data_IF_080878850321
#
_entry.id   IF_080878850321
#
_cell.length_a   1.000
_cell.length_b   1.000
_cell.length_c   1.000
_cell.angle_alpha   90.00
_cell.angle_beta   90.00
_cell.angle_gamma   90.00
#
_symmetry.space_group_name_H-M   'P 1'
#
loop_
_entity.id
_entity.type
_entity.pdbx_description
1 polymer ?
#
# COMPACT_ATOMS: atom_id res chain seq x y z
N UNK A 1 28.22 -7.20 -58.70
CA UNK A 1 26.86 -6.21 -58.49
C UNK A 1 26.04 -6.59 -59.59
N UNK A 2 25.12 -8.00 -59.44
CA UNK A 2 23.96 -7.60 -60.61
C UNK A 2 23.74 -6.65 -60.56
N UNK A 3 22.81 -6.14 -61.65
CA UNK A 3 22.01 -4.57 -61.41
C UNK A 3 20.34 -4.94 -60.78
N UNK A 4 20.33 -6.61 -60.78
CA UNK A 4 18.93 -7.46 -60.51
C UNK A 4 19.22 -7.54 -59.12
N UNK A 5 20.45 -8.02 -58.00
CA UNK A 5 20.40 -8.01 -56.90
C UNK A 5 20.31 -6.93 -56.37
N UNK A 6 20.63 -5.48 -56.33
CA UNK A 6 20.49 -4.35 -56.29
C UNK A 6 19.37 -3.99 -55.83
N UNK A 7 18.36 -4.11 -56.99
CA UNK A 7 17.08 -3.86 -56.92
C UNK A 7 16.13 -4.58 -56.41
N UNK A 8 16.12 -6.25 -56.26
CA UNK A 8 15.68 -6.92 -55.15
C UNK A 8 16.43 -6.49 -53.84
N UNK A 9 17.19 -6.23 -53.37
CA UNK A 9 17.98 -6.16 -51.97
C UNK A 9 17.24 -4.44 -51.93
N UNK A 10 16.36 -3.34 -52.37
CA UNK A 10 16.35 -2.55 -51.90
C UNK A 10 14.32 -2.34 -52.09
N UNK A 11 14.23 -3.39 -52.83
CA UNK A 11 12.41 -3.68 -52.91
C UNK A 11 11.92 -4.19 -51.52
N UNK A 12 13.74 -5.22 -51.53
CA UNK A 12 13.18 -5.85 -49.90
C UNK A 12 12.64 -5.23 -48.61
N UNK A 13 13.77 -4.19 -48.65
CA UNK A 13 13.96 -3.34 -47.55
C UNK A 13 12.71 -2.41 -47.60
N UNK A 14 12.23 -2.20 -48.83
CA UNK A 14 10.68 -1.38 -48.93
C UNK A 14 9.71 -1.98 -48.97
N UNK A 15 9.67 -3.32 -48.63
CA UNK A 15 8.56 -4.11 -48.23
C UNK A 15 8.55 -3.94 -47.28
N UNK A 16 9.54 -4.44 -46.19
CA UNK A 16 9.94 -4.37 -45.08
C UNK A 16 9.52 -3.28 -44.21
N UNK A 17 9.89 -2.28 -44.43
CA UNK A 17 9.73 -0.59 -43.73
C UNK A 17 8.33 -0.44 -44.17
N UNK A 18 7.75 -0.95 -45.27
CA UNK A 18 5.70 -0.63 -45.25
C UNK A 18 5.23 -1.59 -44.28
N UNK A 19 5.71 -2.80 -44.06
CA UNK A 19 5.03 -3.69 -42.89
C UNK A 19 5.25 -4.11 -41.80
N UNK A 20 5.95 -2.75 -41.43
CA UNK A 20 6.55 -2.78 -39.53
C UNK A 20 7.04 -1.64 -39.62
N UNK A 21 6.58 -0.98 -38.47
CA UNK A 21 7.07 0.32 -37.90
C UNK A 21 7.74 0.41 -37.74
N UNK A 22 8.62 1.96 -37.52
CA UNK A 22 10.00 2.22 -37.27
C UNK A 22 10.46 1.79 -35.51
N UNK A 23 9.51 1.23 -34.61
CA UNK A 23 10.04 0.67 -33.80
C UNK A 23 10.42 -0.64 -33.96
N UNK A 24 9.79 -1.77 -34.98
CA UNK A 24 10.20 -2.78 -35.09
C UNK A 24 11.18 -3.10 -36.49
N UNK A 25 11.40 -2.11 -37.25
CA UNK A 25 12.24 -2.07 -38.51
C UNK A 25 12.71 -0.56 -38.38
N UNK A 26 14.13 -1.27 -38.48
CA UNK A 26 15.41 0.40 -39.25
C UNK A 26 16.22 -0.33 -39.59
N UNK A 27 16.21 0.68 -40.89
CA UNK A 27 17.55 0.48 -42.19
C UNK A 27 18.70 1.57 -41.40
N UNK A 28 19.59 0.96 -41.79
CA UNK A 28 20.80 1.12 -41.34
C UNK A 28 21.42 2.50 -42.36
N UNK A 29 21.69 3.65 -41.88
CA UNK A 29 22.48 5.10 -42.75
C UNK A 29 23.47 4.37 -43.84
N UNK A 30 24.01 3.37 -44.09
CA UNK A 30 24.95 2.67 -45.10
C UNK A 30 23.93 2.31 -46.20
N UNK A 31 22.83 1.66 -45.90
CA UNK A 31 21.57 1.28 -46.77
C UNK A 31 21.75 0.39 -47.61
N UNK A 32 22.52 -0.94 -46.75
CA UNK A 32 22.83 -2.05 -47.36
C UNK A 32 22.68 -2.79 -45.86
N UNK A 33 21.79 -2.45 -45.28
CA UNK A 33 21.78 -3.22 -43.81
C UNK A 33 20.74 -2.79 -42.78
N UNK A 34 20.05 -3.62 -42.03
CA UNK A 34 18.99 -2.90 -40.58
C UNK A 34 19.06 -4.30 -39.68
N UNK A 35 18.37 -3.41 -38.71
CA UNK A 35 17.73 -4.09 -37.03
C UNK A 35 16.03 -4.24 -37.41
N UNK A 36 16.12 -5.35 -37.16
CA UNK A 36 14.80 -5.71 -37.07
C UNK A 36 14.64 -6.41 -35.45
N UNK A 37 13.52 -5.94 -34.75
CA UNK A 37 13.06 -6.29 -33.33
C UNK A 37 11.84 -6.95 -33.24
N UNK A 38 11.98 -8.09 -32.85
CA UNK A 38 10.87 -9.16 -33.50
C UNK A 38 10.47 -9.59 -31.59
N UNK A 39 9.06 -9.13 -31.59
CA UNK A 39 7.80 -9.25 -30.39
C UNK A 39 7.06 -10.79 -30.97
N UNK A 40 7.78 -11.86 -30.13
CA UNK A 40 7.08 -13.08 -29.93
C UNK A 40 6.01 -13.17 -29.55
N UNK A 41 4.72 -13.84 -30.35
CA UNK A 41 3.16 -13.78 -30.32
C UNK A 41 3.15 -15.34 -28.55
N UNK A 42 2.89 -14.40 -27.40
CA UNK A 42 3.06 -15.41 -26.21
C UNK A 42 1.79 -16.16 -26.76
N UNK A 43 1.20 -17.41 -25.92
CA UNK A 43 0.26 -18.18 -25.15
C UNK A 43 -0.49 -16.92 -24.30
N UNK A 44 -2.08 -17.08 -23.88
CA UNK A 44 -2.44 -16.54 -22.63
C UNK A 44 -2.10 -16.93 -21.31
N UNK A 45 -1.40 -16.46 -20.15
CA UNK A 45 -1.46 -16.97 -19.44
C UNK A 45 0.31 -17.72 -19.32
N UNK A 46 1.37 -17.36 -19.87
CA UNK A 46 2.53 -17.72 -19.92
C UNK A 46 3.48 -17.30 -18.80
N UNK A 47 4.15 -18.21 -18.14
CA UNK A 47 4.70 -18.00 -16.98
C UNK A 47 6.06 -18.44 -17.08
N UNK A 48 6.97 -17.77 -16.85
CA UNK A 48 8.49 -17.79 -16.74
C UNK A 48 9.29 -18.17 -15.18
N UNK A 49 9.72 -18.93 -15.16
CA UNK A 49 10.38 -19.62 -13.73
C UNK A 49 11.95 -19.29 -13.53
N UNK A 50 12.50 -18.93 -12.22
CA UNK A 50 13.87 -18.40 -11.94
C UNK A 50 14.16 -19.21 -10.79
N UNK A 51 15.43 -19.82 -11.22
CA UNK A 51 15.79 -21.43 -9.85
C UNK A 51 16.32 -20.37 -9.07
N UNK A 52 16.11 -20.39 -7.82
CA UNK A 52 17.26 -19.76 -6.90
C UNK A 52 18.30 -20.18 -6.62
N UNK A 53 19.35 -19.60 -6.49
CA UNK A 53 20.56 -20.20 -6.22
C UNK A 53 20.40 -20.63 -4.53
N UNK A 54 21.13 -22.15 -4.54
CA UNK A 54 21.59 -22.47 -3.24
C UNK A 54 22.21 -21.83 -2.14
N UNK A 55 22.63 -20.49 -2.45
CA UNK A 55 23.22 -20.06 -1.39
C UNK A 55 22.71 -18.74 -0.54
N UNK A 56 21.19 -18.43 -1.09
CA UNK A 56 20.14 -17.36 -0.39
C UNK A 56 19.32 -18.54 0.80
N UNK A 57 19.69 -18.86 2.11
CA UNK A 57 18.89 -19.45 2.84
C UNK A 57 17.19 -19.21 3.19
N UNK A 58 16.71 -18.97 2.41
CA UNK A 58 15.39 -18.37 3.02
C UNK A 58 14.73 -18.06 1.53
N UNK A 59 14.92 -18.38 0.20
CA UNK A 59 14.12 -19.03 -0.63
C UNK A 59 14.52 -20.52 -1.37
N UNK A 60 13.93 -21.21 -0.81
CA UNK A 60 13.73 -22.63 -1.37
C UNK A 60 13.05 -22.99 -2.50
N UNK A 61 12.14 -22.11 -2.60
CA UNK A 61 11.44 -21.74 -3.69
C UNK A 61 11.41 -20.78 -5.00
N UNK A 62 11.66 -21.28 -6.13
CA UNK A 62 11.75 -20.07 -7.48
C UNK A 62 10.58 -19.06 -7.30
N UNK A 63 11.14 -18.44 -8.00
CA UNK A 63 9.97 -17.14 -8.06
C UNK A 63 9.16 -17.56 -9.90
N UNK A 64 7.60 -17.68 -9.62
CA UNK A 64 6.87 -17.68 -10.69
C UNK A 64 6.56 -16.60 -11.32
N UNK A 65 6.55 -15.62 -12.66
CA UNK A 65 5.81 -14.62 -12.96
C UNK A 65 5.05 -14.86 -14.09
N UNK A 66 4.01 -14.43 -14.23
CA UNK A 66 2.88 -14.14 -15.42
C UNK A 66 3.40 -13.26 -16.27
N UNK A 67 2.97 -13.65 -17.52
CA UNK A 67 4.04 -12.61 -18.27
C UNK A 67 3.09 -12.51 -19.53
N UNK A 68 3.07 -11.26 -20.61
CA UNK A 68 2.01 -11.40 -21.55
C UNK A 68 3.07 -10.99 -22.99
N UNK A 69 3.85 -10.27 -22.37
CA UNK A 69 5.32 -9.92 -23.58
C UNK A 69 6.58 -10.52 -23.03
N UNK A 70 7.59 -10.86 -23.93
CA UNK A 70 8.71 -11.12 -23.84
C UNK A 70 9.57 -9.72 -24.61
N UNK A 71 10.62 -9.60 -24.05
CA UNK A 71 11.64 -8.38 -24.86
C UNK A 71 11.93 -9.34 -26.22
N UNK A 72 11.94 -8.15 -27.50
CA UNK A 72 12.04 -8.60 -28.51
C UNK A 72 13.40 -9.53 -28.69
N UNK A 73 13.70 -10.45 -29.87
CA UNK A 73 14.63 -10.61 -30.20
C UNK A 73 14.82 -9.82 -31.36
N UNK A 74 16.77 -9.55 -31.59
CA UNK A 74 17.17 -8.79 -32.28
C UNK A 74 17.93 -8.99 -33.28
N UNK A 75 17.35 -9.23 -34.47
CA UNK A 75 18.40 -9.33 -35.58
C UNK A 75 18.84 -8.22 -36.55
N UNK A 76 20.25 -8.15 -36.15
CA UNK A 76 20.93 -7.20 -37.11
C UNK A 76 21.43 -7.81 -38.16
N UNK A 77 21.75 -7.19 -39.70
CA UNK A 77 21.67 -7.85 -40.72
C UNK A 77 22.58 -6.71 -41.80
N UNK A 78 23.28 -7.42 -42.58
CA UNK A 78 23.83 -6.82 -43.55
C UNK A 78 24.02 -7.48 -45.16
N UNK A 79 23.52 -6.66 -45.58
CA UNK A 79 23.10 -7.34 -47.18
C UNK A 79 24.45 -7.14 -48.46
N UNK A 80 25.15 -9.18 -48.52
CA UNK A 80 26.39 -8.35 -49.29
C UNK A 80 25.81 -8.32 -50.64
N UNK A 81 26.88 -7.64 -51.31
CA UNK A 81 26.45 -7.49 -52.92
C UNK A 81 25.83 -8.05 -53.76
N UNK A 82 26.45 -9.37 -53.82
CA UNK A 82 25.72 -10.49 -54.80
C UNK A 82 24.49 -11.48 -53.46
N UNK A 83 23.60 -11.15 -52.48
CA UNK A 83 22.19 -10.99 -52.48
C UNK A 83 21.55 -11.07 -53.50
N UNK A 84 20.44 -11.69 -53.45
CA UNK A 84 19.68 -12.94 -53.16
C UNK A 84 20.55 -13.86 -54.11
N UNK A 85 21.29 -13.68 -55.34
CA UNK A 85 21.88 -14.37 -55.73
C UNK A 85 22.85 -15.56 -55.99
N UNK A 86 24.15 -15.18 -54.31
CA UNK A 86 25.02 -16.39 -54.20
C UNK A 86 25.16 -16.26 -52.72
N UNK A 87 24.99 -14.83 -52.08
CA UNK A 87 25.65 -15.33 -50.32
C UNK A 87 24.51 -14.99 -49.69
N UNK A 88 24.05 -15.69 -48.78
CA UNK A 88 23.17 -15.14 -47.38
C UNK A 88 23.39 -13.66 -46.59
N UNK A 89 22.64 -12.89 -46.41
CA UNK A 89 22.98 -11.95 -45.30
C UNK A 89 23.39 -12.44 -44.45
N UNK A 90 24.75 -11.72 -43.80
CA UNK A 90 25.54 -11.58 -42.89
C UNK A 90 24.76 -10.94 -41.29
N UNK A 91 24.59 -11.62 -40.40
CA UNK A 91 23.73 -11.28 -39.44
C UNK A 91 23.69 -11.90 -38.13
N UNK A 92 23.52 -10.81 -37.27
CA UNK A 92 23.55 -11.43 -35.24
C UNK A 92 21.98 -11.39 -35.24
N UNK A 93 22.22 -12.16 -34.06
CA UNK A 93 20.60 -13.11 -33.50
C UNK A 93 20.79 -12.57 -31.92
N UNK A 94 20.29 -11.54 -31.23
CA UNK A 94 20.75 -10.80 -29.61
C UNK A 94 19.22 -11.53 -29.24
N UNK A 95 19.11 -11.99 -27.92
CA UNK A 95 17.98 -12.43 -26.96
C UNK A 95 18.30 -12.41 -26.05
N UNK A 96 17.57 -11.75 -25.05
CA UNK A 96 17.87 -11.63 -23.11
C UNK A 96 17.78 -12.78 -22.82
N UNK A 97 16.30 -13.55 -23.10
CA UNK A 97 15.60 -14.15 -22.47
C UNK A 97 16.36 -15.39 -22.97
N UNK A 98 17.18 -16.04 -24.26
CA UNK A 98 16.96 -17.18 -24.49
C UNK A 98 18.82 -17.77 -24.13
N UNK A 99 19.06 -18.66 -23.85
CA UNK A 99 20.44 -19.06 -23.75
C UNK A 99 21.01 -19.22 -25.38
N UNK A 100 22.44 -18.92 -25.29
CA UNK A 100 23.31 -18.93 -26.55
C UNK A 100 23.13 -20.47 -27.59
N UNK A 101 22.57 -21.72 -26.80
CA UNK A 101 22.42 -22.89 -27.30
C UNK A 101 21.26 -22.62 -28.19
N UNK A 102 20.25 -22.21 -27.47
CA UNK A 102 18.37 -21.93 -28.16
C UNK A 102 19.33 -20.61 -29.81
N UNK A 103 19.50 -20.05 -29.00
CA UNK A 103 20.17 -18.94 -29.96
C UNK A 103 20.73 -19.53 -31.26
N UNK A 104 21.75 -20.36 -30.87
CA UNK A 104 22.50 -21.08 -32.11
C UNK A 104 21.92 -21.95 -32.79
N UNK A 105 20.62 -22.30 -32.50
CA UNK A 105 20.03 -23.43 -33.44
C UNK A 105 19.04 -22.54 -34.22
N UNK A 106 18.50 -21.42 -33.36
CA UNK A 106 17.90 -20.33 -34.37
C UNK A 106 18.80 -19.87 -36.07
N UNK A 107 19.90 -19.74 -35.49
CA UNK A 107 20.86 -19.59 -36.28
C UNK A 107 20.86 -20.00 -37.42
N UNK A 108 21.05 -21.30 -37.24
CA UNK A 108 21.53 -22.58 -38.01
C UNK A 108 20.12 -22.93 -38.65
N UNK A 109 19.02 -22.47 -38.28
CA UNK A 109 17.88 -22.75 -38.70
C UNK A 109 17.20 -21.89 -39.93
N UNK A 110 17.74 -20.48 -39.85
CA UNK A 110 18.14 -19.06 -40.58
C UNK A 110 18.84 -20.04 -41.77
N UNK A 111 20.04 -20.09 -41.49
CA UNK A 111 20.62 -20.77 -42.81
C UNK A 111 20.39 -21.79 -43.47
N UNK A 112 19.53 -22.47 -42.70
CA UNK A 112 18.58 -23.64 -43.56
C UNK A 112 17.32 -23.17 -44.54
N UNK A 113 16.76 -21.93 -43.79
CA UNK A 113 16.05 -21.22 -44.27
C UNK A 113 16.46 -20.46 -45.62
N UNK A 114 17.70 -19.94 -45.68
CA UNK A 114 18.40 -19.54 -46.31
C UNK A 114 18.64 -20.45 -47.76
N UNK A 115 19.07 -21.38 -47.24
CA UNK A 115 19.63 -22.92 -48.29
C UNK A 115 18.64 -23.38 -49.02
N UNK A 116 16.76 -23.33 -48.49
CA UNK A 116 16.09 -23.68 -49.14
C UNK A 116 15.58 -22.68 -50.03
N UNK A 117 15.78 -21.53 -49.82
CA UNK A 117 15.57 -20.40 -50.64
C UNK A 117 16.29 -19.45 -51.46
N UNK A 118 17.60 -20.49 -51.52
CA UNK A 118 18.52 -19.83 -52.54
C UNK A 118 18.28 -18.81 -53.97
N UNK A 119 18.89 -18.24 -54.25
CA UNK A 119 18.41 -16.96 -55.37
C UNK A 119 17.25 -16.27 -55.05
N UNK A 120 16.28 -16.15 -53.94
CA UNK A 120 15.04 -15.66 -53.12
C UNK A 120 14.97 -14.24 -52.32
N UNK A 121 14.77 -13.46 -52.04
CA UNK A 121 14.87 -12.70 -51.12
C UNK A 121 14.62 -13.48 -49.54
N UNK A 122 15.31 -13.51 -48.47
CA UNK A 122 14.75 -14.19 -46.99
C UNK A 122 14.42 -13.67 -45.68
N UNK A 123 14.67 -12.04 -45.92
CA UNK A 123 14.45 -11.36 -44.63
C UNK A 123 12.83 -11.63 -43.90
N UNK A 124 11.78 -11.07 -45.05
CA UNK A 124 10.74 -11.58 -44.41
C UNK A 124 10.01 -12.96 -43.91
N UNK A 125 10.68 -14.14 -44.36
CA UNK A 125 10.62 -15.24 -44.17
C UNK A 125 11.19 -15.53 -42.72
N UNK A 126 12.41 -15.17 -42.40
CA UNK A 126 13.30 -15.11 -41.39
C UNK A 126 12.79 -13.86 -39.97
N UNK A 127 11.88 -12.67 -40.33
CA UNK A 127 11.06 -12.55 -39.32
C UNK A 127 9.90 -13.53 -38.92
N UNK A 128 9.46 -13.35 -39.72
CA UNK A 128 7.94 -14.34 -39.64
C UNK A 128 8.40 -15.53 -38.75
N UNK A 129 8.96 -16.39 -39.06
CA UNK A 129 9.69 -17.72 -38.64
C UNK A 129 9.93 -17.24 -37.04
N UNK A 130 10.91 -16.17 -37.07
CA UNK A 130 11.36 -15.22 -35.50
C UNK A 130 10.21 -15.11 -35.00
N UNK A 131 8.98 -14.83 -35.33
CA UNK A 131 8.09 -13.96 -34.62
C UNK A 131 6.99 -15.30 -34.26
N UNK A 132 6.58 -16.34 -35.07
CA UNK A 132 5.51 -17.35 -34.72
C UNK A 132 6.00 -18.84 -34.71
N UNK A 133 6.87 -18.87 -34.93
CA UNK A 133 7.56 -20.59 -35.27
C UNK A 133 8.41 -20.58 -33.84
N UNK A 134 9.30 -19.75 -33.33
CA UNK A 134 10.66 -19.94 -32.85
C UNK A 134 10.26 -20.76 -31.15
N UNK A 135 8.93 -20.08 -30.66
CA UNK A 135 8.40 -21.25 -29.34
C UNK A 135 8.08 -22.82 -29.99
N UNK A 136 7.49 -22.86 -30.92
CA UNK A 136 7.31 -24.27 -31.05
C UNK A 136 8.93 -25.07 -31.68
N UNK A 137 9.40 -23.99 -32.50
CA UNK A 137 10.80 -24.69 -32.99
C UNK A 137 11.79 -25.29 -31.63
N UNK A 138 11.49 -24.40 -30.56
CA UNK A 138 12.46 -24.88 -29.31
C UNK A 138 11.97 -25.26 -28.47
N UNK A 139 10.61 -25.57 -28.51
CA UNK A 139 9.80 -26.52 -27.48
C UNK A 139 9.75 -25.81 -26.55
N UNK A 140 9.66 -24.79 -26.23
CA UNK A 140 9.21 -23.40 -25.34
C UNK A 140 7.99 -23.70 -25.13
N UNK A 141 8.12 -24.25 -23.80
CA UNK A 141 6.55 -24.26 -22.72
C UNK A 141 6.40 -23.60 -21.55
N UNK A 142 5.48 -23.16 -21.66
CA UNK A 142 5.14 -22.71 -19.66
C UNK A 142 4.49 -23.71 -18.91
N UNK A 143 5.74 -23.65 -17.41
CA UNK A 143 6.13 -22.29 -17.06
C UNK A 143 7.79 -22.55 -17.69
N UNK A 144 8.30 -21.63 -18.32
CA UNK A 144 10.03 -21.23 -18.82
C UNK A 144 10.84 -21.12 -18.15
N UNK A 145 11.90 -21.80 -17.82
CA UNK A 145 12.99 -21.80 -17.16
C UNK A 145 13.64 -21.24 -17.80
N UNK A 146 14.50 -20.07 -17.18
CA UNK A 146 15.36 -18.31 -17.52
C UNK A 146 17.03 -19.42 -17.53
N UNK A 147 17.69 -19.47 -18.30
CA UNK A 147 18.76 -20.54 -17.83
C UNK A 147 19.62 -19.27 -18.38
N UNK A 148 21.06 -19.07 -17.76
CA UNK A 148 22.23 -18.60 -17.91
C UNK A 148 23.43 -19.01 -18.39
N UNK A 149 23.92 -18.86 -19.98
CA UNK A 149 25.11 -19.39 -20.12
C UNK A 149 26.52 -19.03 -18.74
N UNK A 150 26.88 -19.90 -17.93
CA UNK A 150 27.76 -19.09 -17.23
C UNK A 150 28.96 -19.40 -17.89
N UNK A 151 29.55 -17.80 -18.24
CA UNK A 151 30.92 -17.86 -19.06
C UNK A 151 31.97 -18.60 -17.86
N UNK A 152 32.54 -19.79 -17.77
CA UNK A 152 33.70 -20.55 -17.53
C UNK A 152 35.12 -19.29 -17.90
N UNK A 153 35.34 -19.10 -16.46
CA UNK A 153 36.06 -17.91 -16.39
C UNK A 153 37.82 -18.30 -17.40
N UNK A 154 37.92 -18.83 -17.74
CA UNK A 154 38.89 -19.11 -18.81
C UNK A 154 40.36 -18.48 -18.48
N UNK A 155 40.37 -18.22 -17.48
CA UNK A 155 42.19 -17.19 -16.69
C UNK A 155 42.96 -18.62 -17.85
N UNK A 156 43.44 -17.62 -18.63
CA UNK A 156 44.91 -18.15 -19.76
C UNK A 156 45.24 -17.99 -18.39
N UNK A 157 46.09 -18.60 -17.64
CA UNK A 157 47.43 -18.43 -16.37
C UNK A 157 48.32 -19.13 -17.42
N UNK A 158 49.45 -18.58 -18.35
CA UNK A 158 50.36 -19.15 -19.11
C UNK A 158 51.50 -19.01 -18.02
N UNK A 159 51.32 -20.37 -17.43
CA UNK A 159 52.62 -20.73 -16.35
C UNK A 159 53.90 -21.83 -16.81
N UNK A 160 54.79 -21.49 -17.22
CA UNK A 160 56.13 -22.16 -17.84
C UNK A 160 56.41 -23.16 -16.91
N UNK A 161 56.03 -24.57 -17.39
CA UNK A 161 56.96 -25.43 -16.37
C UNK A 161 58.58 -25.46 -15.99
N UNK A 162 58.65 -26.27 -15.21
CA UNK A 162 60.34 -26.54 -14.85
C UNK A 162 59.92 -28.66 -14.56
N UNK A 163 60.53 -29.03 -14.55
CA UNK A 163 60.74 -30.78 -14.82
C UNK A 163 61.16 -31.67 -13.83
N UNK A 164 60.93 -32.81 -13.79
CA UNK A 164 61.28 -34.09 -13.07
C UNK A 164 60.21 -34.45 -12.04
N UNK A 165 59.05 -35.83 -12.30
CA UNK A 165 59.75 -37.22 -11.84
C UNK A 165 58.77 -38.42 -11.95
N UNK A 166 59.30 -39.26 -12.38
CA UNK A 166 59.12 -40.86 -13.05
C UNK A 166 57.91 -41.47 -12.76
N UNK A 167 57.13 -42.28 -13.24
CA UNK A 167 56.59 -43.52 -13.29
C UNK A 167 55.60 -43.45 -12.15
N UNK A 168 54.48 -44.31 -12.43
CA UNK A 168 53.88 -45.98 -12.90
C UNK A 168 52.33 -45.56 -13.28
N UNK A 169 52.00 -46.58 -14.39
CA UNK A 169 51.18 -47.65 -14.61
C UNK A 169 49.80 -47.38 -14.64
N UNK A 170 49.54 -48.38 -15.84
CA UNK A 170 48.54 -48.38 -16.30
C UNK A 170 46.99 -48.79 -15.99
N UNK A 171 45.48 -48.01 -16.42
CA UNK A 171 44.18 -48.81 -16.60
C UNK A 171 43.66 -47.91 -17.91
N UNK A 172 43.04 -48.67 -18.45
CA UNK A 172 42.48 -48.53 -19.95
C UNK A 172 40.92 -48.12 -20.13
N UNK A 173 41.07 -46.88 -20.93
CA UNK A 173 40.32 -46.51 -22.09
C UNK A 173 38.57 -46.92 -21.74
N UNK A 174 38.28 -45.69 -21.45
CA UNK A 174 36.67 -45.27 -21.60
C UNK A 174 36.57 -43.55 -22.32
N UNK A 175 36.89 -43.28 -23.19
CA UNK A 175 36.78 -42.06 -24.33
C UNK A 175 35.26 -42.06 -23.87
N UNK A 176 34.88 -41.05 -23.53
CA UNK A 176 33.55 -40.19 -23.75
C UNK A 176 34.23 -39.31 -24.26
N UNK A 177 34.17 -38.81 -25.83
CA UNK A 177 34.52 -37.55 -26.34
C UNK A 177 33.29 -36.67 -25.76
N UNK A 178 33.70 -35.81 -25.04
CA UNK A 178 32.77 -34.71 -24.52
C UNK A 178 32.80 -33.61 -25.36
N UNK A 179 31.61 -33.57 -26.65
CA UNK A 179 31.51 -32.43 -27.62
C UNK A 179 31.28 -31.07 -27.27
N UNK A 180 32.26 -30.53 -27.29
CA UNK A 180 32.40 -29.21 -26.96
C UNK A 180 31.38 -28.57 -28.46
N UNK A 181 30.16 -28.29 -27.56
CA UNK A 181 29.31 -27.66 -28.29
C UNK A 181 29.72 -26.38 -29.14
N UNK A 182 30.08 -26.28 -30.65
CA UNK A 182 30.56 -24.76 -30.82
C UNK A 182 29.87 -24.24 -30.68
N UNK A 183 29.57 -23.39 -30.16
CA UNK A 183 28.49 -22.34 -30.10
C UNK A 183 28.59 -21.31 -31.02
N UNK A 184 27.47 -21.06 -31.86
CA UNK A 184 27.62 -19.89 -32.89
C UNK A 184 28.32 -18.09 -32.65
N UNK A 185 29.07 -17.58 -33.05
CA UNK A 185 29.53 -16.37 -33.07
C UNK A 185 28.42 -15.14 -32.65
N UNK A 186 27.85 -15.35 -33.55
CA UNK A 186 26.33 -14.57 -34.23
C UNK A 186 25.17 -14.61 -33.23
N UNK A 187 25.29 -15.87 -31.82
CA UNK A 187 24.31 -15.89 -30.84
C UNK A 187 24.94 -14.85 -30.03
N UNK A 188 24.11 -14.03 -29.80
CA UNK A 188 24.43 -12.98 -28.78
C UNK A 188 23.26 -12.77 -27.73
N UNK A 189 23.89 -13.64 -25.97
CA UNK A 189 23.16 -13.32 -24.82
C UNK A 189 23.16 -12.08 -24.14
N UNK A 190 22.72 -11.23 -24.17
CA UNK A 190 23.13 -9.82 -23.73
C UNK A 190 22.94 -9.44 -22.31
N UNK A 191 23.28 -9.97 -21.22
CA UNK A 191 22.61 -10.11 -20.10
C UNK A 191 23.66 -10.38 -18.72
N UNK A 192 23.69 -9.10 -18.04
CA UNK A 192 24.92 -9.16 -16.99
C UNK A 192 24.52 -10.06 -15.63
N UNK A 193 23.40 -10.68 -15.35
CA UNK A 193 22.22 -11.12 -13.94
C UNK A 193 21.29 -11.77 -14.58
N UNK A 194 21.08 -12.77 -13.91
CA UNK A 194 19.52 -13.35 -13.88
C UNK A 194 18.38 -12.07 -13.38
N UNK A 195 18.78 -11.78 -11.88
CA UNK A 195 18.11 -10.63 -11.74
C UNK A 195 17.89 -9.30 -12.01
N UNK A 196 18.50 -8.92 -13.01
CA UNK A 196 18.54 -7.75 -13.88
C UNK A 196 17.92 -7.92 -14.74
N UNK A 197 17.98 -9.80 -15.62
CA UNK A 197 17.07 -10.11 -16.61
C UNK A 197 15.56 -9.89 -16.35
N UNK A 198 15.31 -10.78 -15.31
CA UNK A 198 13.71 -10.81 -14.68
C UNK A 198 13.02 -9.23 -14.17
N UNK A 199 13.66 -8.23 -13.49
CA UNK A 199 13.40 -6.99 -13.80
C UNK A 199 13.39 -6.56 -15.20
N UNK A 200 14.27 -6.77 -16.09
CA UNK A 200 13.73 -6.02 -17.23
C UNK A 200 12.85 -6.69 -18.25
N UNK A 201 12.74 -7.80 -18.25
CA UNK A 201 11.28 -8.75 -18.72
C UNK A 201 10.17 -8.50 -18.16
N UNK A 202 9.87 -8.25 -16.68
CA UNK A 202 8.64 -8.04 -16.08
C UNK A 202 8.67 -6.15 -16.30
N UNK A 203 9.47 -4.83 -16.30
CA UNK A 203 9.34 -3.89 -16.70
C UNK A 203 8.57 -3.76 -18.05
N UNK A 204 9.64 -4.63 -19.54
CA UNK A 204 8.84 -4.79 -20.28
C UNK A 204 7.69 -4.98 -21.00
N UNK A 205 7.08 -6.13 -19.82
CA UNK A 205 5.77 -6.41 -19.67
C UNK A 205 4.92 -5.88 -19.54
N UNK A 206 5.14 -4.88 -18.55
CA UNK A 206 4.27 -3.83 -18.29
C UNK A 206 4.50 -2.58 -18.97
N UNK A 207 5.50 -2.48 -19.64
CA UNK A 207 5.57 -1.05 -20.69
C UNK A 207 4.45 -1.24 -21.70
N UNK A 208 4.66 -2.56 -22.38
CA UNK A 208 3.99 -3.31 -23.43
C UNK A 208 2.66 -3.60 -22.98
N UNK A 209 2.21 -4.36 -22.20
CA UNK A 209 0.30 -4.06 -21.71
C UNK A 209 0.32 -2.46 -21.41
N UNK A 210 1.08 -1.55 -21.29
CA UNK A 210 0.36 -0.39 -20.81
C UNK A 210 0.21 0.45 -22.43
N UNK A 211 1.38 0.09 -23.13
CA UNK A 211 1.51 0.48 -24.56
C UNK A 211 -0.23 0.08 -25.23
N UNK A 212 -0.22 -1.26 -25.03
CA UNK A 212 -1.67 -1.65 -25.69
C UNK A 212 -2.86 -1.47 -25.07
N UNK A 213 -2.87 -1.20 -23.67
CA UNK A 213 -3.73 -0.31 -22.97
C UNK A 213 -3.95 1.09 -23.62
N UNK A 214 -2.98 1.75 -23.79
CA UNK A 214 -3.02 3.10 -24.07
C UNK A 214 -3.45 3.60 -25.29
N UNK A 215 -3.39 2.56 -26.56
CA UNK A 215 -4.01 2.40 -28.15
C UNK A 215 -5.21 1.87 -28.06
N UNK A 216 -6.27 1.18 -27.01
CA UNK A 216 -7.39 0.94 -27.09
C UNK A 216 -8.25 1.70 -26.76
N UNK A 217 -9.50 1.75 -27.23
CA UNK A 217 -10.62 2.32 -26.83
C UNK A 217 -11.74 1.93 -25.27
N UNK A 218 -11.63 2.64 -24.61
CA UNK A 218 -12.34 2.37 -23.13
C UNK A 218 -13.35 3.09 -23.19
N UNK A 219 -14.51 2.69 -22.60
CA UNK A 219 -15.27 3.55 -22.40
C UNK A 219 -15.86 4.13 -20.57
N UNK A 220 -15.95 4.98 -20.54
CA UNK A 220 -16.06 5.25 -18.97
C UNK A 220 -17.21 5.51 -18.59
N UNK A 221 -17.47 4.51 -17.17
CA UNK A 221 -18.37 4.41 -16.52
C UNK A 221 -19.67 5.41 -15.98
N UNK A 222 -18.53 6.09 -15.69
CA UNK A 222 -18.92 7.80 -14.96
C UNK A 222 -19.85 8.78 -16.11
N UNK A 223 -18.60 9.43 -16.92
CA UNK A 223 -19.05 9.93 -18.11
C UNK A 223 -19.97 9.40 -19.36
N UNK A 224 -20.07 8.03 -19.57
CA UNK A 224 -20.33 7.04 -20.64
C UNK A 224 -19.60 7.87 -21.82
N UNK A 225 -18.54 8.57 -22.16
CA UNK A 225 -17.70 8.84 -23.02
C UNK A 225 -16.72 7.40 -23.21
N UNK A 226 -16.26 7.40 -24.58
CA UNK A 226 -15.23 6.63 -25.82
C UNK A 226 -13.61 7.57 -25.04
N UNK A 227 -13.03 6.45 -24.55
CA UNK A 227 -11.78 7.66 -24.46
C UNK A 227 -10.83 6.34 -24.59
N UNK A 228 -9.18 7.26 -25.57
CA UNK A 228 -7.95 6.06 -25.46
C UNK A 228 -7.63 5.97 -23.89
N UNK A 229 -7.02 4.85 -24.16
CA UNK A 229 -6.58 4.16 -22.82
C UNK A 229 -5.58 4.92 -22.28
N UNK A 230 -5.09 5.73 -22.91
CA UNK A 230 -3.89 7.01 -22.65
C UNK A 230 -4.62 7.89 -21.32
N UNK A 231 -5.64 8.32 -22.14
CA UNK A 231 -6.30 9.02 -21.36
C UNK A 231 -7.21 8.86 -20.11
N UNK A 232 -7.13 7.29 -19.87
CA UNK A 232 -7.67 6.49 -19.08
C UNK A 232 -6.94 5.94 -17.47
N UNK A 233 -7.37 5.65 -16.70
CA UNK A 233 -6.94 5.08 -15.04
C UNK A 233 -7.61 3.54 -15.26
N UNK A 234 -6.73 3.11 -14.82
CA UNK A 234 -7.08 1.27 -14.93
C UNK A 234 -6.64 0.71 -13.10
N UNK A 235 -7.56 0.28 -12.52
CA UNK A 235 -7.49 -0.45 -11.15
C UNK A 235 -6.83 -1.23 -11.29
N UNK A 236 -5.61 -1.94 -11.09
CA UNK A 236 -4.68 -2.88 -11.19
C UNK A 236 -5.98 -4.52 -10.55
N UNK A 237 -6.15 -3.88 -8.97
CA UNK A 237 -7.11 -5.64 -7.90
C UNK A 237 -8.43 -5.42 -9.10
N UNK A 238 -9.26 -4.25 -9.45
CA UNK A 238 -10.39 -4.77 -9.79
C UNK A 238 -10.32 -4.85 -11.29
N UNK A 239 -10.07 -4.22 -12.60
CA UNK A 239 -9.78 -3.82 -13.91
C UNK A 239 -10.75 -2.97 -14.21
N UNK A 240 -11.25 -2.33 -13.44
CA UNK A 240 -12.40 -1.53 -13.91
C UNK A 240 -11.37 0.07 -14.37
N UNK A 241 -11.81 0.72 -15.52
CA UNK A 241 -11.58 1.55 -16.49
C UNK A 241 -12.37 3.01 -16.09
N UNK A 242 -11.61 3.64 -16.14
CA UNK A 242 -12.39 5.19 -16.17
C UNK A 242 -11.39 6.50 -16.83
N UNK A 243 -11.98 7.62 -17.47
CA UNK A 243 -11.07 8.60 -17.63
C UNK A 243 -10.62 9.75 -16.78
N UNK A 244 -9.32 9.79 -16.98
CA UNK A 244 -8.38 10.89 -15.96
C UNK A 244 -9.13 11.80 -15.74
N UNK A 245 -10.15 12.25 -16.29
CA UNK A 245 -10.67 13.82 -15.89
C UNK A 245 -12.14 13.16 -14.83
N UNK A 246 -13.33 12.25 -14.78
CA UNK A 246 -13.95 12.05 -14.03
C UNK A 246 -12.97 11.80 -12.58
N UNK A 247 -12.02 10.97 -12.97
CA UNK A 247 -10.95 10.32 -11.72
C UNK A 247 -10.51 11.31 -11.11
N UNK A 248 -9.99 12.71 -11.67
CA UNK A 248 -9.67 13.89 -11.00
C UNK A 248 -10.40 14.28 -10.23
N UNK A 249 -11.69 14.74 -10.54
CA UNK A 249 -13.15 15.45 -9.97
C UNK A 249 -13.14 14.47 -8.79
N UNK A 250 -13.45 13.00 -9.10
CA UNK A 250 -13.60 12.04 -7.91
C UNK A 250 -12.70 12.60 -6.78
N UNK A 251 -11.08 12.53 -7.04
CA UNK A 251 -10.38 12.52 -6.13
C UNK A 251 -10.07 13.99 -5.49
N UNK A 252 -10.40 14.56 -6.21
CA UNK A 252 -10.47 16.34 -5.57
C UNK A 252 -11.88 16.50 -4.51
N UNK A 253 -13.21 15.93 -5.06
CA UNK A 253 -14.30 16.24 -4.03
C UNK A 253 -13.93 15.25 -2.48
N UNK A 254 -13.65 14.37 -2.78
CA UNK A 254 -13.24 13.05 -1.51
C UNK A 254 -12.34 13.82 -0.66
N UNK A 255 -11.32 14.40 -1.48
CA UNK A 255 -10.13 14.58 -0.37
C UNK A 255 -10.06 16.11 0.27
N UNK A 256 -11.41 17.05 -0.66
CA UNK A 256 -11.69 18.13 0.10
C UNK A 256 -12.80 17.71 1.17
N UNK A 257 -13.52 16.49 0.89
CA UNK A 257 -14.82 15.88 2.17
C UNK A 257 -13.70 15.81 3.40
N UNK A 258 -12.05 14.82 3.03
CA UNK A 258 -11.71 14.78 4.22
C UNK A 258 -12.07 13.28 4.26
N UNK A 259 -12.31 12.74 3.31
CA UNK A 259 -12.64 11.36 3.28
C UNK A 259 -11.38 10.76 2.85
N UNK A 260 -10.57 10.70 2.97
CA UNK A 260 -8.82 10.20 2.23
C UNK A 260 -9.09 8.42 2.76
N UNK A 261 -9.85 7.85 3.71
CA UNK A 261 -9.57 6.51 4.01
C UNK A 261 -10.03 5.75 2.95
N UNK A 262 -10.63 6.16 1.95
CA UNK A 262 -11.72 5.86 0.97
C UNK A 262 -11.46 6.54 -0.56
N UNK A 263 -10.46 6.82 -1.18
CA UNK A 263 -10.34 6.75 -2.75
C UNK A 263 -10.22 5.40 -3.06
N UNK A 264 -11.27 5.31 -3.24
CA UNK A 264 -12.23 3.62 -3.80
C UNK A 264 -12.75 3.50 -4.98
N UNK A 265 -12.20 2.29 -5.81
CA UNK A 265 -12.99 2.59 -6.79
C UNK A 265 -14.49 3.07 -7.09
N UNK A 266 -14.79 3.77 -7.77
CA UNK A 266 -16.39 4.20 -8.21
C UNK A 266 -17.50 2.94 -7.88
N UNK A 267 -17.04 1.54 -8.73
CA UNK A 267 -17.65 0.91 -8.41
C UNK A 267 -18.59 -0.02 -7.10
N UNK A 268 -19.50 0.26 -7.62
CA UNK A 268 -20.56 -0.56 -6.08
C UNK A 268 -19.96 -1.71 -5.89
N UNK A 269 -19.97 -2.03 -4.93
CA UNK A 269 -18.79 -3.13 -3.82
C UNK A 269 -17.72 -3.62 -4.29
N UNK A 270 -16.77 -2.51 -5.00
CA UNK A 270 -15.56 -2.65 -5.19
C UNK A 270 -14.95 -2.45 -3.89
N UNK A 271 -13.80 -2.83 -3.39
CA UNK A 271 -13.07 -2.33 -2.25
C UNK A 271 -11.60 -1.94 -2.65
N UNK A 272 -11.31 -2.10 -4.14
CA UNK A 272 -9.93 -1.60 -4.21
C UNK A 272 -9.59 -0.30 -4.18
N UNK A 273 -8.60 0.44 -3.78
CA UNK A 273 -8.15 1.83 -3.69
C UNK A 273 -7.14 2.14 -4.71
N UNK A 274 -7.42 3.27 -4.93
CA UNK A 274 -6.29 3.93 -5.56
C UNK A 274 -4.83 4.31 -5.00
N UNK A 275 -4.05 3.97 -5.54
CA UNK A 275 -2.40 3.63 -5.32
C UNK A 275 -2.04 5.12 -5.07
N UNK A 276 -1.28 5.85 -4.16
CA UNK A 276 -0.78 7.39 -3.89
C UNK A 276 0.13 7.87 -4.69
N UNK A 277 0.65 7.52 -5.51
CA UNK A 277 1.19 7.92 -6.90
C UNK A 277 -0.05 7.94 -8.20
N UNK A 278 -1.15 7.04 -8.32
CA UNK A 278 -2.15 7.19 -8.97
C UNK A 278 -2.88 8.45 -8.83
N UNK A 279 -3.18 8.68 -7.67
CA UNK A 279 -3.46 10.34 -7.13
C UNK A 279 -2.99 10.99 -7.28
N UNK A 280 -1.44 11.29 -7.56
CA UNK A 280 -0.37 12.36 -7.66
C UNK A 280 -0.34 12.61 -9.00
N UNK A 281 -0.46 11.58 -9.67
CA UNK A 281 -0.47 11.67 -11.20
C UNK A 281 -2.00 12.93 -11.94
N UNK A 282 -2.57 12.49 -10.93
CA UNK A 282 -3.97 13.27 -11.18
C UNK A 282 -4.59 14.30 -10.54
N UNK A 283 -4.43 14.92 -9.45
CA UNK A 283 -4.44 15.87 -8.64
C UNK A 283 -3.48 16.66 -8.24
N UNK A 284 -3.78 18.09 -8.20
CA UNK A 284 -2.59 19.06 -8.41
C UNK A 284 -2.03 18.70 -6.42
N UNK A 285 -0.53 19.48 -6.43
CA UNK A 285 0.17 18.84 -6.01
C UNK A 285 -0.19 20.00 -3.99
N UNK A 286 -1.10 20.88 -4.32
CA UNK A 286 -1.56 21.59 -2.93
C UNK A 286 -2.93 20.38 -2.20
N UNK A 287 -3.19 19.73 -3.44
CA UNK A 287 -4.44 19.12 -2.89
C UNK A 287 -3.93 17.63 -2.31
N UNK A 288 -2.78 16.68 -3.50
CA UNK A 288 -2.39 16.17 -3.06
C UNK A 288 -1.81 16.24 -1.50
N UNK A 289 -0.74 16.98 -1.18
CA UNK A 289 -0.12 17.63 0.15
C UNK A 289 -1.32 17.34 1.30
N UNK A 290 -2.36 17.51 0.99
CA UNK A 290 -3.70 17.27 1.74
C UNK A 290 -4.08 15.87 1.79
N UNK A 291 -3.79 15.22 1.17
CA UNK A 291 -4.47 13.88 1.07
C UNK A 291 -3.20 13.06 1.97
N UNK A 292 -1.74 13.63 1.49
CA UNK A 292 -0.82 13.06 2.22
C UNK A 292 -0.63 13.05 4.15
N UNK A 293 -1.14 14.33 4.22
CA UNK A 293 -1.21 14.71 5.17
C UNK A 293 -2.51 13.89 6.13
N UNK A 294 -3.46 14.26 5.67
CA UNK A 294 -4.47 13.21 6.29
C UNK A 294 -4.29 12.36 6.01
N UNK A 295 -4.10 11.15 5.10
CA UNK A 295 -3.53 10.01 5.27
C UNK A 295 -2.23 9.16 6.18
N UNK A 296 -1.57 10.61 6.41
CA UNK A 296 -0.87 10.06 7.90
C UNK A 296 -0.87 10.28 8.96
N UNK A 297 -1.95 11.04 8.88
CA UNK A 297 -3.30 11.60 10.23
C UNK A 297 -4.00 10.51 10.61
N UNK A 298 -4.60 10.31 9.82
CA UNK A 298 -5.40 8.83 9.39
C UNK A 298 -4.59 7.48 10.49
N UNK A 299 -3.22 7.22 9.91
CA UNK A 299 -2.84 6.20 10.12
C UNK A 299 -2.39 6.36 11.39
N UNK A 300 -1.98 7.46 12.05
CA UNK A 300 -1.53 7.54 13.53
C UNK A 300 -2.12 7.64 14.00
N UNK A 301 -3.56 8.01 13.95
CA UNK A 301 -4.73 8.12 14.72
C UNK A 301 -5.14 6.27 15.06
N UNK A 302 -5.31 5.58 14.30
CA UNK A 302 -5.39 4.05 14.27
C UNK A 302 -4.14 3.77 15.83
N UNK A 303 -3.24 4.22 15.96
CA UNK A 303 -2.26 3.86 16.82
C UNK A 303 -2.30 4.51 18.15
N UNK A 304 -2.43 3.22 19.32
CA UNK A 304 -3.34 3.52 20.64
C UNK A 304 -1.57 4.40 21.35
N UNK A 305 -0.39 4.53 20.96
CA UNK A 305 0.46 5.32 21.38
C UNK A 305 1.22 6.47 20.75
N UNK A 306 0.08 6.93 19.82
CA UNK A 306 0.27 8.34 19.25
C UNK A 306 -1.04 8.81 20.01
N UNK A 307 0.12 10.14 20.22
CA UNK A 307 -1.05 11.66 21.24
C UNK A 307 -0.45 12.83 20.25
N UNK A 308 -1.36 13.22 20.21
CA UNK A 308 -1.41 15.24 19.46
C UNK A 308 -0.89 16.14 20.31
N UNK A 309 0.47 16.66 20.12
CA UNK A 309 0.44 18.23 20.98
C UNK A 309 -0.31 18.97 21.31
N UNK A 310 -1.09 19.19 22.42
CA UNK A 310 -2.26 19.95 22.62
C UNK A 310 -2.25 21.72 22.31
N UNK A 311 -0.93 21.82 21.72
CA UNK A 311 -0.95 23.43 21.50
C UNK A 311 -1.61 23.42 19.73
N UNK A 312 -2.84 24.66 20.26
CA UNK A 312 -3.33 24.66 18.63
C UNK A 312 -2.41 24.41 17.33
N UNK A 313 -1.12 25.78 17.68
CA UNK A 313 -0.21 25.90 16.36
C UNK A 313 1.13 25.20 16.29
N UNK A 314 0.24 23.69 17.40
CA UNK A 314 1.28 22.56 16.91
C UNK A 314 0.95 21.58 16.34
N UNK A 315 0.05 20.79 17.27
CA UNK A 315 -0.55 19.86 16.85
C UNK A 315 0.34 18.02 15.96
N UNK A 316 1.66 18.52 16.28
CA UNK A 316 2.77 17.38 15.94
C UNK A 316 2.26 16.02 16.73
N UNK A 317 2.29 14.79 16.29
CA UNK A 317 2.48 13.87 16.85
C UNK A 317 3.32 13.45 17.41
N UNK A 318 3.43 12.87 18.93
CA UNK A 318 3.98 12.35 19.74
C UNK A 318 3.67 11.10 20.15
N UNK A 319 4.83 10.08 19.64
CA UNK A 319 4.91 8.87 20.45
C UNK A 319 4.64 8.49 22.25
N UNK A 320 4.19 8.27 22.45
CA UNK A 320 3.88 8.17 24.43
C UNK A 320 4.48 6.59 24.72
N UNK A 321 5.42 6.54 25.36
CA UNK A 321 6.03 5.77 26.24
C UNK A 321 4.84 4.94 26.57
N UNK A 322 5.29 3.65 26.73
CA UNK A 322 3.85 2.47 27.49
C UNK A 322 4.48 2.51 29.35
N UNK A 323 3.34 2.81 30.15
CA UNK A 323 3.76 3.01 31.73
C UNK A 323 3.96 4.62 31.93
N UNK A 324 4.38 5.74 31.00
CA UNK A 324 4.76 6.98 30.87
C UNK A 324 3.45 7.89 30.94
N UNK A 325 3.25 8.45 31.64
CA UNK A 325 2.13 10.19 31.06
C UNK A 325 2.64 11.55 31.07
N UNK A 326 3.65 11.66 30.30
CA UNK A 326 4.52 12.21 29.96
C UNK A 326 4.76 12.27 28.39
N UNK A 327 4.91 13.16 27.64
CA UNK A 327 5.24 14.00 26.19
C UNK A 327 5.63 14.92 26.18
N UNK A 328 6.71 14.98 25.35
CA UNK A 328 7.29 15.85 24.73
C UNK A 328 7.29 16.03 23.46
N UNK A 329 6.66 17.22 23.16
CA UNK A 329 6.51 17.70 21.89
C UNK A 329 8.19 17.95 20.93
N UNK A 330 8.65 17.31 19.75
CA UNK A 330 9.83 17.58 19.34
C UNK A 330 9.80 18.40 18.83
N UNK A 331 8.78 19.18 18.20
CA UNK A 331 8.71 20.59 17.41
C UNK A 331 8.57 21.69 18.25
N UNK A 332 7.72 21.82 19.27
CA UNK A 332 7.53 23.01 20.17
C UNK A 332 8.24 22.99 21.49
N UNK A 333 8.89 21.63 22.03
CA UNK A 333 9.42 21.54 23.17
C UNK A 333 8.43 21.31 24.35
N UNK A 334 7.31 21.05 24.30
CA UNK A 334 5.97 21.53 25.04
C UNK A 334 5.54 20.12 25.88
N UNK A 335 6.05 20.10 26.81
CA UNK A 335 5.96 19.06 27.74
C UNK A 335 4.67 19.05 28.28
N UNK A 336 4.09 18.17 28.53
CA UNK A 336 2.61 17.85 28.60
C UNK A 336 2.40 16.50 29.43
N UNK A 337 0.93 16.31 30.29
CA UNK A 337 0.47 15.10 30.51
C UNK A 337 -0.17 14.49 29.26
N UNK A 338 -0.13 13.38 29.06
CA UNK A 338 -0.72 12.69 28.01
C UNK A 338 -1.97 12.19 28.15
N UNK A 339 -2.54 12.51 29.71
CA UNK A 339 -3.47 11.73 30.30
C UNK A 339 -4.74 13.17 29.62
N UNK A 340 -4.16 14.53 30.47
CA UNK A 340 -4.79 15.80 30.81
C UNK A 340 -4.51 16.50 29.41
N UNK A 341 -3.88 16.48 28.97
CA UNK A 341 -3.10 17.54 27.69
C UNK A 341 -2.94 18.96 28.36
N UNK A 342 -2.68 19.07 29.80
CA UNK A 342 -2.11 20.40 30.20
C UNK A 342 -0.36 20.13 30.20
N UNK A 343 0.18 21.23 30.95
CA UNK A 343 1.65 20.97 31.42
C UNK A 343 1.36 19.39 32.21
N UNK A 344 2.84 18.74 32.21
CA UNK A 344 3.26 17.44 32.82
C UNK A 344 3.24 18.10 33.97
N UNK A 345 2.92 17.22 35.30
CA UNK A 345 2.26 17.67 36.89
C UNK A 345 3.04 16.58 37.65
N UNK A 346 4.20 15.36 36.97
CA UNK A 346 4.80 14.35 37.71
C UNK A 346 3.46 14.12 38.61
N UNK A 347 4.02 13.71 39.87
CA UNK A 347 2.77 12.73 40.78
C UNK A 347 1.63 13.74 41.06
N UNK A 348 1.47 14.86 40.58
CA UNK A 348 0.33 15.44 41.03
C UNK A 348 -0.98 14.79 40.28
N UNK A 349 -1.92 15.26 41.11
CA UNK A 349 -3.19 14.26 40.25
C UNK A 349 -3.59 15.09 39.04
N UNK A 350 -4.06 14.51 37.87
CA UNK A 350 -4.57 15.16 36.68
C UNK A 350 -5.76 16.18 37.00
N UNK A 351 -5.35 17.37 36.40
CA UNK A 351 -6.99 18.81 36.79
C UNK A 351 -7.97 18.23 35.70
N UNK A 352 -8.45 17.09 35.27
CA UNK A 352 -9.05 17.10 34.37
C UNK A 352 -10.75 17.51 34.81
N UNK A 353 -10.83 18.48 33.89
CA UNK A 353 -12.68 19.35 33.89
C UNK A 353 -13.70 17.81 34.53
N UNK A 354 -14.34 18.57 35.46
CA UNK A 354 -16.09 17.71 36.21
C UNK A 354 -16.86 17.32 34.56
N UNK A 355 -16.75 18.17 33.49
CA UNK A 355 -17.42 17.37 31.87
C UNK A 355 -16.68 16.46 31.25
N UNK A 356 -15.22 16.67 31.39
CA UNK A 356 -14.37 15.74 30.37
C UNK A 356 -14.35 14.08 31.22
N UNK A 357 -14.87 13.98 32.29
CA UNK A 357 -14.75 12.68 32.93
C UNK A 357 -16.34 12.50 32.88
N UNK A 358 -17.25 13.50 32.41
CA UNK A 358 -18.15 13.00 32.60
C UNK A 358 -18.52 12.26 31.57
N UNK A 359 -17.86 13.03 30.24
CA UNK A 359 -17.93 12.48 28.79
C UNK A 359 -17.13 10.62 29.08
N UNK A 360 -16.13 11.01 29.38
CA UNK A 360 -14.90 9.75 29.39
C UNK A 360 -15.92 9.01 30.43
N UNK A 361 -16.70 8.54 31.05
CA UNK A 361 -17.63 7.86 31.72
C UNK A 361 -18.77 7.42 31.12
N UNK A 362 -19.57 8.40 30.14
CA UNK A 362 -20.69 8.09 29.01
C UNK A 362 -19.90 6.93 28.06
N UNK A 363 -19.10 7.66 27.44
CA UNK A 363 -18.52 6.60 26.31
C UNK A 363 -17.91 5.62 27.32
N UNK A 364 -17.50 5.13 28.26
CA UNK A 364 -17.05 3.69 29.15
C UNK A 364 -18.24 2.95 29.17
N UNK A 365 -19.21 3.82 29.02
CA UNK A 365 -20.16 2.71 30.08
C UNK A 365 -21.12 2.13 28.88
N UNK A 366 -21.03 2.89 27.15
CA UNK A 366 -21.65 2.65 26.04
C UNK A 366 -20.79 1.75 24.96
N UNK A 367 -19.66 1.94 25.71
CA UNK A 367 -18.39 0.94 25.19
C UNK A 367 -18.67 -0.78 25.40
N UNK A 368 -18.26 -1.53 24.58
CA UNK A 368 -17.98 -2.80 23.64
C UNK A 368 -16.46 -2.99 24.98
N UNK A 369 -16.81 -4.31 25.47
CA UNK A 369 -15.42 -5.23 25.91
C UNK A 369 -13.82 -4.21 25.02
N UNK A 370 -13.74 -4.43 24.08
CA UNK A 370 -12.79 -4.01 23.34
C UNK A 370 -12.20 -2.89 23.60
N UNK A 371 -13.24 -1.74 23.42
CA UNK A 371 -13.61 -0.40 23.70
C UNK A 371 -13.09 0.05 24.74
N UNK A 372 -13.90 -0.72 26.10
CA UNK A 372 -13.47 -0.43 27.55
C UNK A 372 -11.41 -1.16 27.53
N UNK A 373 -11.44 -2.06 26.87
CA UNK A 373 -9.73 -2.01 27.21
C UNK A 373 -9.13 -0.95 26.56
N UNK A 374 -9.46 -0.75 25.29
CA UNK A 374 -8.75 0.47 24.89
C UNK A 374 -9.08 1.51 25.51
N UNK A 375 -9.79 2.27 26.34
CA UNK A 375 -10.10 3.33 26.90
C UNK A 375 -8.97 3.17 28.20
N UNK A 376 -8.89 2.00 28.92
CA UNK A 376 -8.46 1.71 29.87
C UNK A 376 -7.07 2.02 29.83
N UNK A 377 -6.45 1.33 28.28
CA UNK A 377 -5.02 1.87 28.08
C UNK A 377 -4.11 2.97 27.57
N UNK A 378 -5.40 3.71 27.46
CA UNK A 378 -5.63 5.10 26.78
C UNK A 378 -5.32 5.91 28.19
N UNK A 379 -6.27 5.83 29.12
CA UNK A 379 -6.90 6.74 30.04
C UNK A 379 -6.01 6.29 31.12
N UNK A 380 -5.48 4.84 31.69
CA UNK A 380 -5.72 4.67 32.66
C UNK A 380 -6.94 4.11 33.87
N UNK A 381 -6.67 2.59 34.24
CA UNK A 381 -7.96 2.26 35.30
C UNK A 381 -8.10 3.28 36.15
N UNK A 382 -7.03 3.61 37.16
CA UNK A 382 -7.49 4.74 38.27
C UNK A 382 -8.59 5.49 37.66
N UNK A 383 -7.99 6.31 36.76
CA UNK A 383 -8.76 7.68 36.02
C UNK A 383 -10.11 7.31 35.58
N UNK A 384 -10.54 6.26 35.16
CA UNK A 384 -11.88 5.53 34.96
C UNK A 384 -12.64 5.30 35.96
N UNK A 385 -12.27 5.01 37.24
CA UNK A 385 -12.24 4.67 38.18
C UNK A 385 -12.73 5.42 39.00
N UNK A 386 -12.41 6.71 39.15
CA UNK A 386 -12.53 8.01 39.33
C UNK A 386 -13.21 8.66 38.68
N UNK A 387 -13.42 8.31 37.22
CA UNK A 387 -15.04 9.04 36.91
C UNK A 387 -16.19 8.01 36.62
N UNK A 388 -16.19 6.85 37.28
CA UNK A 388 -17.31 6.48 37.56
C UNK A 388 -17.82 6.57 39.03
N UNK A 389 -16.73 6.81 39.48
CA UNK A 389 -17.24 7.10 41.29
C UNK A 389 -18.02 8.86 42.32
N UNK A 390 -17.45 9.74 40.83
CA UNK A 390 -17.56 10.83 41.18
C UNK A 390 -19.29 11.11 40.88
N UNK A 391 -19.84 10.40 40.31
CA UNK A 391 -21.12 10.21 40.30
C UNK A 391 -21.99 9.70 41.16
N UNK A 392 -21.55 9.17 42.25
CA UNK A 392 -21.91 8.11 43.46
C UNK A 392 -22.15 9.32 44.51
N UNK A 393 -21.06 9.98 44.40
CA UNK A 393 -20.78 11.24 45.49
C UNK A 393 -21.94 12.14 45.48
N UNK A 394 -21.87 12.50 44.17
CA UNK A 394 -23.24 13.75 44.08
C UNK A 394 -24.24 13.14 43.85
N UNK A 395 -25.09 12.36 43.37
CA UNK A 395 -26.13 11.88 43.47
C UNK A 395 -26.32 11.22 44.82
N UNK A 396 -25.30 10.87 45.66
CA UNK A 396 -25.69 10.60 46.99
C UNK A 396 -25.76 11.71 48.05
N UNK A 397 -25.32 13.05 47.30
CA UNK A 397 -25.38 14.09 48.12
C UNK A 397 -26.63 15.07 47.80
N UNK A 398 -27.01 14.67 46.73
CA UNK A 398 -28.59 15.15 46.39
C UNK A 398 -29.95 14.13 46.81
N UNK A 399 -29.52 13.31 47.02
CA UNK A 399 -30.58 12.26 47.52
C UNK A 399 -30.82 12.35 49.16
N UNK A 400 -29.45 12.76 49.66
CA UNK A 400 -29.29 12.25 51.38
C UNK A 400 -29.45 13.71 52.01
N UNK A 401 -28.79 15.10 51.19
CA UNK A 401 -28.77 16.18 51.86
C UNK A 401 -29.35 17.49 50.97
N UNK A 402 -29.55 18.29 52.04
CA UNK A 402 -30.50 19.71 51.43
C UNK A 402 -29.23 20.55 51.82
N UNK A 403 -28.97 22.00 50.55
CA UNK A 403 -28.18 23.14 50.75
C UNK A 403 -29.42 24.14 51.90
N UNK A 404 -28.52 24.52 52.75
CA UNK A 404 -29.21 25.94 53.11
C UNK A 404 -29.19 27.00 52.66
N UNK A 405 -30.36 27.85 53.25
CA UNK A 405 -31.03 28.87 52.13
C UNK A 405 -29.84 30.13 52.08
N UNK A 406 -29.42 29.94 53.21
CA UNK A 406 -28.65 31.40 53.58
C UNK A 406 -26.78 30.88 53.35
N UNK A 407 -26.32 29.97 53.19
CA UNK A 407 -25.01 29.61 52.80
C UNK A 407 -24.33 28.86 52.01
N UNK A 408 -25.70 27.90 51.10
CA UNK A 408 -25.39 26.78 50.12
C UNK A 408 -24.68 25.56 50.67
N UNK A 409 -24.66 25.20 52.49
CA UNK A 409 -24.15 24.20 52.71
C UNK A 409 -24.49 22.92 53.17
N UNK A 410 -24.48 22.06 52.00
CA UNK A 410 -25.40 20.47 52.23
C UNK A 410 -25.32 20.22 53.84
N UNK A 411 -26.93 19.87 54.06
CA UNK A 411 -27.11 19.47 55.64
C UNK A 411 -27.51 17.91 54.92
N UNK A 412 -27.53 16.92 55.98
CA UNK A 412 -27.74 15.96 56.39
C UNK A 412 -29.16 15.83 57.84
N UNK A 413 -30.38 15.43 57.15
CA UNK A 413 -31.53 15.13 58.52
C UNK A 413 -31.41 13.80 58.98
N UNK A 414 -30.38 13.88 60.03
CA UNK A 414 -30.47 12.51 60.76
C UNK A 414 -31.57 12.05 61.45
N UNK A 415 -32.22 12.68 62.23
CA UNK A 415 -33.80 12.60 62.93
C UNK A 415 -34.16 13.83 63.47
N UNK A 416 -35.51 14.00 63.53
CA UNK A 416 -36.45 15.07 64.65
C UNK A 416 -36.90 15.92 63.29
N UNK A 417 -37.12 16.77 64.13
CA UNK A 417 -38.48 17.95 63.88
C UNK A 417 -37.97 18.68 62.26
N UNK A 418 -38.65 19.24 61.67
CA UNK A 418 -37.99 19.42 60.32
C UNK A 418 -37.91 21.06 60.46
N UNK A 419 -37.72 21.73 61.56
CA UNK A 419 -36.85 23.02 61.86
C UNK A 419 -35.45 22.82 61.89
N UNK A 420 -34.42 22.46 60.91
CA UNK A 420 -33.24 22.76 60.77
C UNK A 420 -32.10 23.68 61.55
N UNK A 421 -31.00 23.52 61.49
CA UNK A 421 -29.70 24.25 62.07
C UNK A 421 -28.85 24.16 61.24
N UNK A 422 -28.19 25.02 60.31
CA UNK A 422 -27.08 25.05 59.37
C UNK A 422 -25.75 25.08 60.72
N UNK A 423 -25.71 23.92 60.14
CA UNK A 423 -23.73 23.94 60.40
C UNK A 423 -22.86 25.02 60.90
N UNK A 424 -22.98 25.82 59.45
CA UNK A 424 -22.11 26.79 58.70
C UNK A 424 -22.59 27.91 59.21
N UNK A 425 -23.71 28.46 59.06
CA UNK A 425 -24.20 29.98 59.24
C UNK A 425 -24.80 29.83 60.50
N UNK A 426 -25.52 28.77 60.91
CA UNK A 426 -26.46 29.04 62.31
C UNK A 426 -27.78 29.25 61.72
N UNK A 427 -28.14 29.51 60.88
CA UNK A 427 -29.56 30.00 60.19
C UNK A 427 -30.73 29.11 60.33
N UNK A 428 -31.82 29.28 61.41
CA UNK A 428 -32.85 28.07 61.10
C UNK A 428 -33.28 28.26 59.57
N UNK A 429 -33.94 27.05 59.42
CA UNK A 429 -34.50 27.03 58.00
C UNK A 429 -35.29 25.86 58.55
N UNK A 430 -36.59 25.87 56.82
CA UNK A 430 -37.69 24.58 57.28
C UNK A 430 -36.96 23.28 56.54
N UNK A 431 -36.95 22.34 56.73
CA UNK A 431 -36.62 21.06 55.79
C UNK A 431 -37.31 20.95 54.66
N UNK A 432 -38.59 21.22 55.08
CA UNK A 432 -39.45 20.96 53.51
C UNK A 432 -39.63 21.72 52.67
N UNK A 433 -39.44 22.97 53.05
CA UNK A 433 -39.86 24.55 52.00
C UNK A 433 -38.56 25.06 51.82
N UNK A 434 -37.54 24.58 52.28
CA UNK A 434 -35.96 25.56 52.22
C UNK A 434 -36.16 27.21 52.80
N UNK A 435 -37.46 27.23 53.20
CA UNK A 435 -37.02 28.61 53.95
C UNK A 435 -36.71 29.16 55.37
N UNK A 436 -35.51 29.89 55.19
CA UNK A 436 -35.79 30.60 56.23
C UNK A 436 -36.63 30.98 57.75
N UNK A 437 -36.03 30.31 58.56
CA UNK A 437 -36.95 30.76 59.73
C UNK A 437 -36.63 32.06 60.66
N UNK A 438 -37.47 32.54 61.68
CA UNK A 438 -36.54 33.72 62.28
C UNK A 438 -36.28 33.25 63.66
N UNK A 439 -35.21 34.01 63.92
CA UNK A 439 -34.74 33.59 65.04
C UNK A 439 -35.43 33.70 66.51
N UNK A 440 -35.92 34.76 66.66
CA UNK A 440 -36.80 34.95 67.68
C UNK A 440 -38.72 33.41 67.83
N UNK A 441 -39.07 33.66 66.89
CA UNK A 441 -40.12 32.42 66.93
C UNK A 441 -39.61 31.65 65.46
N UNK A 442 -39.22 30.17 65.60
CA UNK A 442 -39.07 29.35 64.75
C UNK A 442 -39.65 28.46 64.57
N UNK A 443 -40.90 28.53 65.44
CA UNK A 443 -41.92 27.20 64.73
C UNK A 443 -43.60 27.92 64.75
N UNK A 444 -43.25 29.24 64.37
CA UNK A 444 -44.67 29.93 63.76
C UNK A 444 -44.49 29.61 62.21
N UNK A 445 -43.39 29.46 61.92
CA UNK A 445 -43.78 28.92 60.29
C UNK A 445 -44.39 27.25 59.91
N UNK A 446 -44.82 26.75 61.38
CA UNK A 446 -45.63 25.32 61.67
C UNK A 446 -46.68 25.68 62.08
N UNK A 447 -47.13 26.65 62.40
CA UNK A 447 -48.37 27.17 63.28
C UNK A 447 -49.45 27.93 62.29
N UNK A 448 -49.00 28.70 61.42
CA UNK A 448 -49.48 29.08 60.76
C UNK A 448 -49.75 29.11 59.71
N UNK A 449 -51.39 28.77 59.23
CA UNK A 449 -52.12 28.88 58.30
C UNK A 449 -51.86 28.92 57.15
N UNK A 450 -51.22 30.09 57.33
CA UNK A 450 -51.20 30.76 55.63
C UNK A 450 -49.58 29.69 55.24
N UNK A 451 -48.83 29.06 55.77
CA UNK A 451 -47.58 28.68 55.58
C UNK A 451 -47.91 27.37 54.78
N UNK A 452 -46.99 26.79 53.76
CA UNK A 452 -47.14 25.51 53.41
C UNK A 452 -46.73 23.99 54.01
N UNK A 453 -46.37 24.88 55.31
CA UNK A 453 -45.96 24.04 56.09
C UNK A 453 -46.80 23.71 57.19
N UNK A 454 -48.07 24.38 57.59
CA UNK A 454 -48.46 24.30 58.75
C UNK A 454 -48.85 23.06 59.03
N UNK A 455 -48.85 22.75 60.11
CA UNK A 455 -48.98 21.59 60.79
C UNK A 455 -48.09 20.11 60.47
N UNK A 456 -46.64 20.34 59.94
CA UNK A 456 -45.66 19.71 59.32
C UNK A 456 -44.52 19.41 59.47
N UNK A 457 -44.27 20.24 61.29
CA UNK A 457 -43.41 20.10 62.07
C UNK A 457 -42.78 18.34 62.18
N UNK A 458 -43.30 17.78 62.02
CA UNK A 458 -43.32 16.30 62.37
C UNK A 458 -43.67 15.21 61.18
N UNK A 459 -43.44 16.04 59.83
CA UNK A 459 -43.93 15.02 59.01
C UNK A 459 -42.72 14.50 58.73
N UNK A 460 -43.08 13.06 58.10
CA UNK A 460 -42.12 11.93 57.51
C UNK A 460 -41.09 11.65 58.72
N UNK A 461 -41.57 11.71 60.15
CA UNK A 461 -40.73 11.37 61.10
C UNK A 461 -40.91 9.41 61.23
N UNK A 462 -40.68 9.24 61.57
CA UNK A 462 -40.92 7.28 61.48
C UNK A 462 -41.02 6.99 62.82
N UNK A 463 -42.45 7.23 63.13
CA UNK A 463 -43.22 7.16 64.56
C UNK A 463 -43.58 5.48 64.24
N UNK A 464 -42.70 4.36 64.93
CA UNK A 464 -43.58 3.53 65.42
C UNK A 464 -44.69 3.86 66.06
N UNK A 465 -46.00 3.16 65.31
CA UNK A 465 -47.18 3.37 66.05
C UNK A 465 -48.73 4.18 64.81
N UNK A 466 -48.52 2.64 64.15
CA UNK A 466 -49.84 2.75 63.63
C UNK A 466 -50.07 1.03 63.53
N UNK A 467 -51.04 0.72 64.23
CA UNK A 467 -51.59 -0.50 64.58
C UNK A 467 -52.32 -0.95 63.77
N UNK A 468 -52.73 -2.57 63.57
CA UNK A 468 -53.30 -3.34 63.01
C UNK A 468 -54.85 -2.99 62.65
N UNK A 469 -55.09 -3.89 61.56
CA UNK A 469 -56.31 -3.55 60.81
C UNK A 469 -56.17 -3.11 59.39
N UNK A 470 -56.94 -3.87 58.43
CA UNK A 470 -57.47 -5.45 58.21
C UNK A 470 -56.36 -6.64 57.02
#
# INVERSE_FOLDING_TARGET
MSSEDKEAQEDELLALASIYDEDEFKRAESGQGGETKICLELPPNFKIFVRGSPNERLLHNGFEYTICFLPPLVLNFELPPDYPSASPPVFTLSGKWLSRTQLSALCKHLDNLWEENRGCVVLFAWTQFLKEETLSYLNIVSPYELKMCHQGNGQHRTSLMPPNAELDSCGAAGTTIAEEEILDKRAVQDVESLSNLIMEIVDFDQAQRKKCFNSKIHLCSICFCEKLGAECMYFMDCSHVYCKACMKDYFEIQIRDGQVHCLNCPEPKCSSVATPGQVKELVEEQLFARYDRLLLQSSLDLMADVVYCPRPCCQTPVMQEPSCTMGICSSCNYAFCTLCKMTYHGVSPCKVTAEKLTELRNEYLEADETTQRFLEQRYGKRVIQKALEEMESRKWLDKNSKCCPCCGTHIEKLDGCNKMTCNGCRQYFCWICLGSLSRGNPYKHFHDPSSPCFNRLFQGMHGEDAEDED
#
